data_IF_999794529334
#
_entry.id   IF_999794529334
#
_cell.length_a   1.000
_cell.length_b   1.000
_cell.length_c   1.000
_cell.angle_alpha   90.00
_cell.angle_beta   90.00
_cell.angle_gamma   90.00
#
_symmetry.space_group_name_H-M   'P 1'
#
loop_
_entity.id
_entity.type
_entity.pdbx_description
1 polymer ?
#
# COMPACT_ATOMS: atom_id res chain seq x y z
N UNK A 1 8.30 46.41 26.80
CA UNK A 1 7.58 45.07 27.34
C UNK A 1 6.12 45.77 25.90
N UNK A 2 5.52 47.02 25.44
CA UNK A 2 5.11 46.80 24.17
C UNK A 2 5.71 46.32 22.99
N UNK A 3 7.00 46.59 22.82
CA UNK A 3 8.05 45.88 21.66
C UNK A 3 7.95 44.67 21.45
N UNK A 4 8.31 44.09 22.67
CA UNK A 4 8.08 41.81 23.11
C UNK A 4 6.78 41.60 22.91
N UNK A 5 5.51 42.10 23.49
CA UNK A 5 4.16 41.97 23.16
C UNK A 5 3.93 41.70 21.47
N UNK A 6 4.27 42.83 21.15
CA UNK A 6 3.94 42.71 19.16
C UNK A 6 4.80 41.63 18.95
N UNK A 7 6.15 41.34 18.99
CA UNK A 7 7.05 40.14 18.93
C UNK A 7 6.35 38.84 18.82
N UNK A 8 6.21 38.51 20.26
CA UNK A 8 5.52 38.05 20.84
C UNK A 8 3.98 37.48 19.72
N UNK A 9 2.91 38.55 19.77
CA UNK A 9 1.84 38.26 18.90
C UNK A 9 2.13 38.04 17.70
N UNK A 10 2.77 38.62 16.86
CA UNK A 10 3.10 38.54 15.18
C UNK A 10 3.85 36.72 15.39
N UNK A 11 4.72 35.95 16.22
CA UNK A 11 4.97 34.68 16.20
C UNK A 11 3.73 34.10 16.09
N UNK A 12 2.95 34.31 17.47
CA UNK A 12 1.49 33.62 17.72
C UNK A 12 0.80 33.65 16.42
N UNK A 13 0.58 34.51 15.65
CA UNK A 13 -0.10 34.80 14.19
C UNK A 13 0.71 33.49 13.66
N UNK A 14 1.94 33.56 12.92
CA UNK A 14 2.65 32.73 12.20
C UNK A 14 2.87 31.50 12.69
N UNK A 15 2.43 31.06 14.10
CA UNK A 15 2.29 29.42 14.49
C UNK A 15 0.57 29.54 13.85
N UNK A 16 -0.04 30.26 14.17
CA UNK A 16 -1.63 29.51 13.70
C UNK A 16 -2.00 29.54 12.38
N UNK A 17 -0.82 30.74 11.62
CA UNK A 17 -1.00 30.27 9.91
C UNK A 17 -0.66 28.89 9.49
N UNK A 18 0.60 28.48 10.41
CA UNK A 18 1.36 27.59 9.81
C UNK A 18 0.41 26.19 10.36
N UNK A 19 0.03 25.72 11.73
CA UNK A 19 -0.82 24.93 12.23
C UNK A 19 -2.20 24.90 11.24
N UNK A 20 -2.89 25.78 10.98
CA UNK A 20 -3.98 25.98 9.78
C UNK A 20 -3.47 25.27 7.93
N UNK A 21 -2.44 25.82 7.83
CA UNK A 21 -1.76 25.34 6.53
C UNK A 21 -1.68 23.60 6.60
N UNK A 22 -1.02 23.29 7.61
CA UNK A 22 -0.79 21.81 7.75
C UNK A 22 -2.10 21.38 8.04
N UNK A 23 -3.00 21.52 8.76
CA UNK A 23 -4.47 20.89 8.70
C UNK A 23 -5.65 21.39 7.11
N UNK A 24 -5.08 22.25 6.53
CA UNK A 24 -5.95 22.07 5.21
C UNK A 24 -4.63 21.12 4.20
N UNK A 25 -3.76 20.65 4.47
CA UNK A 25 -2.86 20.36 4.03
C UNK A 25 -3.25 19.01 4.32
N UNK A 26 -3.51 18.09 5.41
CA UNK A 26 -3.93 17.19 5.36
C UNK A 26 -4.77 16.67 4.74
N UNK A 27 -5.93 17.94 4.55
CA UNK A 27 -7.13 17.62 4.34
C UNK A 27 -7.02 17.26 2.73
N UNK A 28 -5.86 17.47 2.45
CA UNK A 28 -5.70 16.78 0.53
C UNK A 28 -6.01 15.83 0.08
N UNK A 29 -6.34 15.03 -0.47
CA UNK A 29 -6.84 13.85 -1.36
C UNK A 29 -5.72 12.75 -1.08
N UNK A 30 -4.65 13.44 -1.31
CA UNK A 30 -3.53 12.44 -1.04
C UNK A 30 -3.38 11.22 -0.06
N UNK A 31 -3.94 11.97 1.42
CA UNK A 31 -4.01 11.16 2.16
C UNK A 31 -4.85 10.59 2.54
N UNK A 32 -6.61 10.50 1.77
CA UNK A 32 -7.08 9.43 1.35
C UNK A 32 -8.02 10.16 2.54
N UNK A 33 -8.70 9.18 2.89
CA UNK A 33 -9.98 8.89 4.01
C UNK A 33 -10.11 8.25 5.10
N UNK A 34 -10.43 8.13 6.66
CA UNK A 34 -11.01 7.44 7.05
C UNK A 34 -11.91 6.66 6.79
N UNK A 35 -12.25 5.07 7.37
CA UNK A 35 -13.56 4.96 7.11
C UNK A 35 -14.49 4.96 7.74
N UNK A 36 -16.04 5.24 7.12
CA UNK A 36 -16.69 6.02 7.72
C UNK A 36 -17.82 4.90 7.04
N UNK A 37 -19.52 5.21 7.54
CA UNK A 37 -20.70 4.99 7.06
C UNK A 37 -20.57 2.64 6.85
N UNK A 38 -20.83 2.90 6.00
CA UNK A 38 -20.26 0.92 5.53
C UNK A 38 -18.89 0.61 5.68
N UNK A 39 -18.38 0.97 5.28
CA UNK A 39 -16.93 1.06 5.60
C UNK A 39 -16.69 0.88 6.67
N UNK A 40 -16.82 1.75 7.47
CA UNK A 40 -16.55 1.67 9.19
C UNK A 40 -17.42 0.34 9.63
N UNK A 41 -19.07 0.10 9.19
CA UNK A 41 -19.30 -0.75 9.76
C UNK A 41 -18.37 -2.40 9.52
N UNK A 42 -18.40 -2.34 8.57
CA UNK A 42 -17.35 -3.72 7.66
C UNK A 42 -15.89 -3.69 8.64
N UNK A 43 -15.09 -2.63 9.02
CA UNK A 43 -13.89 -2.74 9.65
C UNK A 43 -14.68 -3.29 11.45
N UNK A 44 -15.73 -2.55 11.82
CA UNK A 44 -16.06 -2.70 12.96
C UNK A 44 -16.37 -4.07 13.76
N UNK A 45 -16.65 -4.19 12.69
CA UNK A 45 -17.16 -6.18 12.58
C UNK A 45 -16.13 -7.28 12.43
N UNK A 46 -14.97 -6.58 12.00
CA UNK A 46 -13.71 -7.53 11.77
C UNK A 46 -13.29 -8.27 13.86
N UNK A 47 -13.17 -8.99 13.53
CA UNK A 47 -12.69 -9.87 14.65
C UNK A 47 -11.30 -9.52 15.13
N UNK A 48 -10.41 -8.73 13.98
CA UNK A 48 -9.10 -8.30 14.03
C UNK A 48 -9.34 -6.80 14.73
N UNK A 49 -9.71 -6.02 14.70
CA UNK A 49 -10.47 -4.58 15.07
C UNK A 49 -10.67 -5.09 16.46
N UNK A 50 -9.49 -4.66 16.75
CA UNK A 50 -9.65 -4.03 19.04
C UNK A 50 -9.45 -2.79 19.23
N UNK A 51 -10.33 -2.51 20.30
CA UNK A 51 -10.20 -1.47 21.14
C UNK A 51 -9.89 -0.33 19.97
N UNK A 52 -10.85 -0.15 19.24
CA UNK A 52 -10.67 1.48 17.96
C UNK A 52 -9.49 0.72 17.11
N UNK A 53 -8.65 0.07 16.99
CA UNK A 53 -7.75 -0.43 16.11
C UNK A 53 -7.28 -1.88 15.51
N UNK A 54 -6.92 -1.99 14.22
CA UNK A 54 -6.43 -2.99 13.69
C UNK A 54 -4.83 -3.41 14.76
N UNK A 55 -4.86 -4.94 15.22
CA UNK A 55 -3.73 -5.79 15.52
C UNK A 55 -2.96 -6.46 15.32
N UNK A 56 -1.56 -6.62 14.80
CA UNK A 56 -0.85 -7.83 14.41
C UNK A 56 -1.08 -8.67 16.17
N UNK A 57 -1.72 -9.82 15.32
CA UNK A 57 -1.59 -11.27 16.40
C UNK A 57 -0.37 -11.56 17.64
N UNK A 58 0.81 -11.30 16.48
CA UNK A 58 1.75 -10.88 17.94
C UNK A 58 2.59 -9.58 18.48
N UNK A 59 2.96 -9.62 19.30
CA UNK A 59 3.49 -8.45 19.84
C UNK A 59 4.43 -7.88 18.81
N UNK A 60 4.72 -6.58 18.04
CA UNK A 60 5.68 -6.14 16.82
C UNK A 60 5.85 -4.38 17.55
N UNK A 61 7.30 -5.00 17.75
CA UNK A 61 7.49 -3.44 18.32
C UNK A 61 8.07 -2.69 16.76
N UNK A 62 7.78 -1.71 16.90
CA UNK A 62 8.07 -0.75 15.61
C UNK A 62 9.23 -0.11 15.77
N UNK A 63 10.38 0.22 16.69
CA UNK A 63 10.98 0.93 17.45
C UNK A 63 11.87 -0.03 17.76
N UNK A 64 13.10 -0.32 17.13
CA UNK A 64 13.82 -1.33 17.79
C UNK A 64 14.87 -0.44 18.62
N UNK A 65 15.17 0.65 18.40
CA UNK A 65 15.79 1.44 19.72
C UNK A 65 14.45 2.59 20.20
N UNK A 66 14.36 1.57 21.61
CA UNK A 66 13.13 3.07 22.37
C UNK A 66 13.69 3.43 23.14
N UNK A 67 15.55 3.61 23.24
CA UNK A 67 16.15 4.76 24.21
C UNK A 67 16.08 5.96 24.22
N UNK A 68 15.60 6.35 22.25
CA UNK A 68 15.86 7.22 21.36
C UNK A 68 14.53 8.32 21.77
N UNK A 69 14.70 9.54 22.37
CA UNK A 69 13.23 10.69 22.88
C UNK A 69 12.49 10.80 21.17
N UNK A 70 11.55 11.08 20.85
CA UNK A 70 10.63 11.32 20.05
C UNK A 70 11.49 12.90 19.15
N UNK A 71 12.15 13.70 19.94
CA UNK A 71 12.63 14.30 19.07
C UNK A 71 14.22 14.05 18.79
N UNK A 72 15.06 13.59 19.33
CA UNK A 72 16.06 12.92 18.79
C UNK A 72 15.89 12.25 17.34
N UNK A 73 15.15 11.15 17.06
CA UNK A 73 14.47 10.49 16.07
C UNK A 73 13.85 11.75 14.72
N UNK A 74 13.72 12.47 15.42
CA UNK A 74 12.69 13.41 14.30
C UNK A 74 13.69 14.52 13.73
N UNK A 75 14.96 14.58 14.39
CA UNK A 75 16.28 15.29 14.10
C UNK A 75 17.12 14.05 13.59
N UNK A 76 17.54 13.00 13.73
CA UNK A 76 17.91 12.19 12.78
C UNK A 76 17.47 11.67 11.37
N UNK A 77 16.15 11.79 11.85
CA UNK A 77 15.58 11.65 10.10
C UNK A 77 15.14 12.63 9.46
N UNK A 78 15.28 13.79 9.99
CA UNK A 78 15.83 15.24 8.92
C UNK A 78 17.02 16.05 8.88
N UNK A 79 17.96 14.81 9.13
CA UNK A 79 19.89 15.42 9.29
C UNK A 79 20.66 14.35 9.43
N UNK A 80 20.52 13.32 9.70
CA UNK A 80 21.02 12.17 9.11
C UNK A 80 21.23 12.09 7.40
N UNK A 81 22.09 11.47 7.07
CA UNK A 81 22.66 11.46 5.74
C UNK A 81 22.34 10.14 5.72
N UNK A 82 21.61 9.53 4.48
CA UNK A 82 21.23 7.84 4.70
C UNK A 82 22.77 6.92 4.58
N UNK A 83 23.24 5.85 5.08
CA UNK A 83 24.32 4.89 5.21
C UNK A 83 24.75 5.26 3.75
N UNK A 84 26.25 4.94 3.55
CA UNK A 84 26.51 4.76 2.38
C UNK A 84 26.14 3.67 2.03
N UNK A 85 25.83 3.22 0.64
CA UNK A 85 25.47 1.82 0.09
C UNK A 85 24.02 1.99 -0.13
N UNK A 86 23.07 2.66 0.72
CA UNK A 86 21.70 2.72 0.54
C UNK A 86 21.41 3.16 -0.90
N UNK A 87 21.60 4.36 -1.21
CA UNK A 87 21.12 4.92 -2.40
C UNK A 87 22.13 4.31 -3.56
N UNK A 88 21.83 3.73 -4.85
CA UNK A 88 22.49 3.81 -6.27
C UNK A 88 22.94 5.10 -6.64
N UNK A 89 24.21 4.51 -6.99
CA UNK A 89 25.14 5.52 -7.84
C UNK A 89 24.72 6.04 -9.17
N UNK A 90 24.22 5.19 -9.99
CA UNK A 90 24.00 4.82 -11.32
C UNK A 90 22.46 4.67 -11.61
N UNK A 91 21.99 4.94 -12.47
CA UNK A 91 20.57 4.25 -12.93
C UNK A 91 20.28 2.84 -12.78
N UNK A 92 19.62 2.33 -12.25
CA UNK A 92 19.16 0.92 -11.97
C UNK A 92 18.72 0.77 -13.51
N UNK A 93 19.46 -0.41 -13.68
CA UNK A 93 18.94 -1.19 -15.34
C UNK A 93 17.41 -1.74 -15.14
N UNK A 94 16.81 -1.39 -16.50
CA UNK A 94 15.58 -1.48 -16.39
C UNK A 94 15.58 -1.65 -17.89
N UNK A 95 14.31 -2.66 -18.31
CA UNK A 95 13.94 -3.27 -19.31
C UNK A 95 12.44 -2.40 -19.74
N UNK A 96 11.87 -2.09 -20.50
CA UNK A 96 10.67 -1.18 -21.24
C UNK A 96 9.75 -2.66 -22.05
N UNK A 97 8.82 -3.93 -21.37
CA UNK A 97 7.93 -4.06 -22.14
C UNK A 97 6.86 -3.14 -22.77
N UNK A 98 6.12 -3.63 -24.03
CA UNK A 98 4.99 -3.45 -24.23
C UNK A 98 3.72 -4.42 -23.56
N UNK A 99 3.12 -3.68 -22.57
CA UNK A 99 2.39 -4.64 -21.61
C UNK A 99 1.32 -4.70 -22.41
N UNK A 100 0.84 -3.63 -23.46
CA UNK A 100 -0.78 -3.98 -24.24
C UNK A 100 -0.67 -5.02 -25.52
N UNK A 101 0.53 -5.51 -25.56
CA UNK A 101 1.06 -6.44 -26.91
C UNK A 101 1.28 -7.97 -26.43
N UNK A 102 1.53 -8.22 -24.89
CA UNK A 102 1.38 -9.37 -24.18
C UNK A 102 0.33 -10.60 -25.11
N UNK A 103 0.99 -11.78 -24.68
CA UNK A 103 -0.18 -12.85 -25.21
C UNK A 103 -0.93 -12.93 -24.11
N UNK A 104 -2.06 -13.08 -24.60
CA UNK A 104 -2.97 -13.25 -23.29
C UNK A 104 -3.12 -14.65 -22.26
N UNK A 105 -2.28 -15.86 -23.24
CA UNK A 105 -2.15 -16.90 -22.67
C UNK A 105 -1.13 -17.16 -22.37
N UNK A 106 -0.13 -16.50 -22.09
CA UNK A 106 1.30 -16.50 -21.29
C UNK A 106 1.04 -16.25 -19.56
N UNK A 107 1.05 -16.71 -19.02
CA UNK A 107 1.77 -16.37 -17.56
C UNK A 107 2.70 -15.79 -16.99
N UNK A 108 2.93 -14.66 -16.86
CA UNK A 108 4.19 -13.65 -16.32
C UNK A 108 3.68 -12.69 -15.41
N UNK A 109 5.24 -12.52 -14.81
CA UNK A 109 4.91 -11.71 -13.78
C UNK A 109 6.74 -10.01 -14.65
N UNK A 110 5.96 -9.26 -14.51
CA UNK A 110 6.55 -7.95 -14.71
C UNK A 110 6.81 -6.86 -13.48
N UNK A 111 8.18 -7.01 -12.62
CA UNK A 111 8.78 -6.01 -11.63
C UNK A 111 8.76 -4.65 -12.00
N UNK A 112 7.96 -3.53 -11.36
CA UNK A 112 8.47 -2.28 -11.58
C UNK A 112 9.57 -1.94 -10.68
N UNK A 113 9.83 -2.61 -9.67
CA UNK A 113 10.72 -1.99 -8.45
C UNK A 113 9.44 -1.84 -7.22
N UNK A 114 9.99 -1.92 -5.96
CA UNK A 114 9.38 -2.16 -4.69
C UNK A 114 8.44 -3.18 -4.88
N UNK A 115 7.05 -2.70 -4.03
CA UNK A 115 6.13 -3.60 -4.15
C UNK A 115 5.57 -3.55 -5.52
N UNK A 116 5.58 -3.13 -6.45
CA UNK A 116 4.80 -2.91 -7.36
C UNK A 116 4.86 -3.85 -8.69
N UNK A 117 4.06 -4.72 -8.83
CA UNK A 117 3.68 -5.62 -10.16
C UNK A 117 2.91 -5.96 -10.99
N UNK A 118 2.87 -5.90 -12.27
CA UNK A 118 2.35 -6.41 -13.02
C UNK A 118 2.15 -7.95 -13.32
N UNK A 119 1.07 -8.52 -13.24
CA UNK A 119 1.18 -10.34 -13.10
C UNK A 119 -0.11 -10.70 -14.20
N UNK A 120 0.08 -11.47 -14.93
CA UNK A 120 -1.21 -12.09 -15.96
C UNK A 120 -0.88 -13.54 -15.76
N UNK A 121 -1.99 -14.18 -15.46
CA UNK A 121 -2.28 -14.83 -14.60
C UNK A 121 -3.89 -15.37 -15.23
N UNK A 122 -4.04 -16.66 -15.62
CA UNK A 122 -5.56 -17.27 -15.82
C UNK A 122 -6.36 -16.45 -17.05
N UNK A 123 -4.96 -16.00 -17.96
CA UNK A 123 -6.19 -14.69 -18.75
C UNK A 123 -6.14 -13.71 -18.01
N UNK A 124 -6.35 -13.42 -16.85
CA UNK A 124 -6.35 -12.13 -15.95
C UNK A 124 -5.03 -11.17 -15.85
N UNK A 125 -5.13 -10.22 -15.88
CA UNK A 125 -4.32 -8.90 -15.55
C UNK A 125 -4.54 -8.11 -14.75
N UNK A 126 -3.71 -8.48 -13.47
CA UNK A 126 -3.79 -8.06 -11.95
C UNK A 126 -2.27 -6.80 -11.83
N UNK A 127 -2.69 -6.11 -11.16
CA UNK A 127 -1.63 -4.84 -10.90
C UNK A 127 -2.11 -4.82 -9.15
N UNK A 128 -0.50 -5.16 -8.72
CA UNK A 128 -0.47 -4.69 -6.99
C UNK A 128 0.36 -3.73 -6.79
N UNK A 129 -0.34 -3.21 -5.88
CA UNK A 129 0.23 -1.73 -5.33
C UNK A 129 1.06 -1.20 -5.96
N UNK A 130 0.73 -0.15 -7.22
CA UNK A 130 1.31 0.57 -8.34
C UNK A 130 1.22 1.81 -7.82
N UNK A 131 2.74 2.09 -7.61
CA UNK A 131 3.48 3.32 -7.24
C UNK A 131 4.30 3.93 -8.47
N UNK A 132 3.95 5.05 -9.52
CA UNK A 132 4.42 5.33 -10.53
C UNK A 132 4.87 7.26 -10.46
N UNK A 133 4.54 7.33 -8.98
CA UNK A 133 4.75 8.82 -8.94
C UNK A 133 6.08 8.88 -8.67
N UNK A 134 6.53 10.62 -8.67
CA UNK A 134 8.57 10.00 -8.48
C UNK A 134 8.55 10.44 -6.97
N UNK A 135 7.48 10.61 -5.90
CA UNK A 135 7.82 10.23 -4.46
C UNK A 135 6.58 9.32 -4.19
N UNK A 136 6.95 8.62 -3.24
CA UNK A 136 6.29 8.07 -3.08
C UNK A 136 5.58 8.25 -1.50
N UNK A 137 5.23 9.68 -1.29
CA UNK A 137 5.24 10.50 -0.28
C UNK A 137 3.93 11.28 -0.79
N UNK A 138 3.40 11.52 0.67
CA UNK A 138 2.11 13.35 0.58
C UNK A 138 3.19 14.40 -0.20
N UNK A 139 4.63 14.72 0.29
CA UNK A 139 5.58 15.48 0.30
C UNK A 139 6.35 15.45 -1.43
N UNK A 140 6.68 16.42 -2.13
CA UNK A 140 7.77 16.03 -3.12
C UNK A 140 9.73 16.09 -2.51
N UNK A 141 9.78 15.71 -1.48
CA UNK A 141 11.07 15.70 -1.06
C UNK A 141 11.27 14.53 -0.15
N UNK A 142 10.46 13.29 -0.16
CA UNK A 142 10.53 12.37 0.93
C UNK A 142 10.50 11.00 -0.14
N UNK A 143 11.40 9.87 0.25
CA UNK A 143 10.70 8.79 -0.62
C UNK A 143 10.62 8.69 -2.13
N UNK A 144 12.05 9.44 -2.57
CA UNK A 144 11.80 9.42 -4.04
C UNK A 144 12.33 8.21 -4.53
N UNK A 145 11.86 7.67 -5.45
CA UNK A 145 12.23 6.61 -6.82
C UNK A 145 13.56 6.83 -7.15
N UNK A 146 14.07 5.41 -7.35
CA UNK A 146 15.72 5.78 -7.53
C UNK A 146 15.97 5.96 -9.22
N UNK A 147 16.60 6.37 -9.36
CA UNK A 147 16.55 6.89 -11.11
C UNK A 147 16.76 5.33 -11.57
N UNK A 148 16.04 4.83 -13.00
CA UNK A 148 15.61 4.33 -13.90
C UNK A 148 14.74 3.38 -13.18
N UNK A 149 13.90 3.47 -12.24
CA UNK A 149 12.63 2.67 -11.59
C UNK A 149 11.51 2.84 -12.63
N UNK A 150 11.30 4.33 -12.60
CA UNK A 150 9.88 5.00 -13.00
C UNK A 150 9.92 4.81 -14.40
N UNK A 151 10.09 3.68 -15.35
CA UNK A 151 10.20 3.81 -16.71
C UNK A 151 8.40 3.55 -17.11
N UNK A 152 7.68 3.30 -16.35
CA UNK A 152 6.14 2.86 -16.96
C UNK A 152 5.63 4.15 -16.15
N UNK A 153 4.48 4.65 -17.11
CA UNK A 153 3.35 5.70 -16.46
C UNK A 153 2.00 4.38 -16.89
N UNK A 154 1.02 4.99 -16.21
CA UNK A 154 -0.43 4.79 -16.60
C UNK A 154 -0.88 4.49 -17.99
N UNK A 155 -0.25 5.47 -18.87
CA UNK A 155 -0.75 5.12 -20.11
C UNK A 155 -0.11 3.76 -21.27
N UNK A 156 0.74 3.49 -20.66
CA UNK A 156 1.59 2.15 -20.87
C UNK A 156 0.97 0.51 -20.55
N UNK A 157 -0.06 0.79 -19.59
CA UNK A 157 -1.02 -0.50 -19.33
C UNK A 157 -2.08 -0.76 -19.61
N UNK A 158 -2.58 -1.96 -19.98
CA UNK A 158 -3.92 -2.21 -20.45
C UNK A 158 -5.04 -1.78 -20.04
N UNK A 159 -6.40 -2.42 -20.24
CA UNK A 159 -7.24 -2.61 -19.07
C UNK A 159 -6.95 -3.64 -18.23
N UNK A 160 -7.04 -3.55 -16.88
CA UNK A 160 -6.70 -4.23 -15.56
C UNK A 160 -7.96 -4.69 -15.01
N UNK A 161 -8.03 -6.26 -15.06
CA UNK A 161 -9.04 -7.13 -14.52
C UNK A 161 -9.01 -6.44 -13.31
N UNK A 162 -7.97 -6.93 -11.86
CA UNK A 162 -8.02 -6.22 -10.97
C UNK A 162 -6.79 -5.64 -10.20
N UNK A 163 -6.90 -4.62 -9.49
CA UNK A 163 -6.46 -3.63 -8.89
C UNK A 163 -6.16 -4.49 -7.30
N UNK A 164 -5.06 -5.00 -7.19
CA UNK A 164 -5.01 -5.60 -5.48
C UNK A 164 -3.93 -4.66 -4.68
N UNK A 165 -4.38 -4.27 -3.31
CA UNK A 165 -3.92 -3.50 -2.66
C UNK A 165 -3.16 -4.10 -1.37
N UNK A 166 -2.36 -4.18 -1.24
CA UNK A 166 -1.86 -5.11 0.30
C UNK A 166 -2.15 -4.31 1.39
N UNK A 167 -1.58 -2.92 1.43
CA UNK A 167 -2.19 -1.67 2.98
C UNK A 167 -2.12 -0.38 2.09
N UNK A 168 -2.24 0.50 2.80
CA UNK A 168 -2.34 1.98 2.53
C UNK A 168 -1.05 2.80 3.04
N UNK A 169 0.05 2.04 3.11
CA UNK A 169 0.90 3.37 3.12
C UNK A 169 1.62 3.79 1.74
N UNK A 170 2.19 5.19 1.66
CA UNK A 170 1.79 5.84 0.05
C UNK A 170 2.76 5.40 -0.78
N UNK A 171 3.96 4.00 -0.75
CA UNK A 171 4.57 3.06 -1.15
C UNK A 171 3.94 2.04 -1.89
N UNK A 172 2.65 1.87 -1.76
CA UNK A 172 1.53 1.28 -2.37
C UNK A 172 0.24 1.56 -2.70
N UNK A 173 -0.35 2.70 -1.79
CA UNK A 173 -1.38 3.30 -2.60
C UNK A 173 -0.61 4.57 -3.03
N UNK A 174 -0.54 4.92 -3.74
CA UNK A 174 -0.18 6.15 -4.66
C UNK A 174 -1.74 6.62 -5.23
N UNK A 175 -2.17 7.62 -4.58
CA UNK A 175 -3.20 8.35 -5.03
C UNK A 175 -2.92 8.88 -6.69
N UNK A 176 -1.55 9.62 -7.24
CA UNK A 176 -1.67 10.10 -8.43
C UNK A 176 -1.84 9.00 -9.25
N UNK A 177 -1.35 7.67 -9.13
CA UNK A 177 -1.19 6.35 -9.97
C UNK A 177 -2.70 6.12 -9.79
N UNK A 178 -3.43 5.61 -8.88
CA UNK A 178 -5.01 4.89 -8.64
C UNK A 178 -5.84 5.77 -9.28
N UNK A 179 -5.56 6.87 -8.92
CA UNK A 179 -6.64 8.12 -9.72
C UNK A 179 -6.67 8.05 -10.63
N UNK A 180 -5.63 7.94 -11.93
CA UNK A 180 -5.17 7.74 -13.28
C UNK A 180 -5.64 6.48 -14.02
N UNK A 181 -5.46 5.28 -13.07
CA UNK A 181 -5.96 3.92 -12.95
C UNK A 181 -7.48 3.47 -13.19
N UNK A 182 -8.30 4.97 -12.89
CA UNK A 182 -9.94 4.64 -12.36
C UNK A 182 -10.72 3.66 -13.54
N UNK A 183 -10.65 4.55 -14.76
CA UNK A 183 -11.09 4.17 -15.51
C UNK A 183 -10.38 2.71 -15.85
N UNK A 184 -9.40 2.29 -15.94
CA UNK A 184 -8.93 1.17 -16.64
C UNK A 184 -9.19 0.15 -15.55
N UNK A 185 -9.66 0.56 -14.94
CA UNK A 185 -9.51 -1.10 -13.29
C UNK A 185 -11.47 -1.20 -13.38
N UNK A 186 -11.31 -2.90 -13.81
CA UNK A 186 -12.70 -3.54 -13.67
C UNK A 186 -12.85 -3.88 -11.75
N UNK A 187 -12.48 -4.40 -11.12
CA UNK A 187 -12.67 -4.38 -10.12
C UNK A 187 -11.25 -4.04 -9.05
N UNK A 188 -11.33 -4.11 -7.89
CA UNK A 188 -10.91 -3.18 -6.88
C UNK A 188 -10.54 -4.46 -5.64
N UNK A 189 -9.71 -4.91 -5.56
CA UNK A 189 -9.68 -5.84 -4.02
C UNK A 189 -8.55 -5.00 -2.90
N UNK A 190 -9.35 -5.07 -1.69
CA UNK A 190 -8.32 -4.36 -0.95
C UNK A 190 -8.75 -4.37 0.79
N UNK A 191 -8.23 -4.37 1.71
CA UNK A 191 -7.79 -5.02 3.12
C UNK A 191 -9.33 -4.15 3.74
N UNK A 192 -9.77 -4.19 4.71
CA UNK A 192 -10.57 -3.41 5.30
C UNK A 192 -10.09 -1.99 6.19
N UNK A 193 -10.86 -0.77 5.34
CA UNK A 193 -10.92 0.23 5.77
C UNK A 193 -9.89 0.88 4.76
N UNK A 194 -9.46 0.43 3.63
CA UNK A 194 -8.58 0.78 2.39
C UNK A 194 -9.68 1.68 1.74
N UNK A 195 -10.96 0.49 1.53
CA UNK A 195 -12.04 1.28 0.68
C UNK A 195 -12.25 3.01 0.75
N UNK A 196 -12.22 3.40 2.21
CA UNK A 196 -12.48 4.69 2.56
C UNK A 196 -11.30 5.70 1.39
N UNK A 197 -10.14 5.07 1.62
CA UNK A 197 -9.19 6.19 0.15
C UNK A 197 -10.08 5.81 -1.27
N UNK A 198 -10.24 4.99 -1.93
CA UNK A 198 -11.24 4.75 -3.06
C UNK A 198 -12.06 5.41 -3.13
N UNK A 199 -13.16 5.32 -1.85
CA UNK A 199 -14.20 5.91 -2.03
C UNK A 199 -14.27 7.37 -2.81
N UNK A 200 -13.04 8.18 -1.40
CA UNK A 200 -12.72 9.44 -1.61
C UNK A 200 -12.39 10.40 -2.47
N UNK A 201 -11.76 9.02 -3.24
CA UNK A 201 -11.41 9.24 -4.68
C UNK A 201 -12.01 8.99 -6.04
N UNK A 202 -13.46 9.24 -5.56
CA UNK A 202 -14.54 8.95 -6.38
C UNK A 202 -14.64 7.31 -7.54
N UNK A 203 -13.76 6.45 -6.62
CA UNK A 203 -13.86 5.24 -7.34
C UNK A 203 -15.23 4.62 -6.98
N UNK A 204 -16.03 3.79 -8.01
CA UNK A 204 -17.43 3.37 -7.70
C UNK A 204 -17.05 2.19 -6.82
N UNK A 205 -18.39 2.31 -5.79
CA UNK A 205 -18.23 1.13 -4.51
C UNK A 205 -18.49 0.11 -4.97
N UNK A 206 -19.50 -0.11 -6.54
CA UNK A 206 -19.32 -1.85 -6.56
C UNK A 206 -18.02 -2.39 -7.28
N UNK A 207 -17.16 -1.61 -7.71
CA UNK A 207 -15.99 -2.39 -8.12
C UNK A 207 -14.99 -2.88 -7.03
N UNK A 208 -15.90 -2.31 -5.60
CA UNK A 208 -14.65 -2.47 -4.56
C UNK A 208 -15.07 -3.54 -3.82
N UNK A 209 -13.74 -4.68 -3.82
CA UNK A 209 -14.04 -5.60 -2.51
C UNK A 209 -13.55 -5.35 -1.43
N UNK A 210 -13.46 -5.71 -0.33
CA UNK A 210 -12.74 -5.88 1.10
C UNK A 210 -12.95 -6.66 1.30
N UNK A 211 -11.68 -7.10 1.93
CA UNK A 211 -11.14 -8.26 2.57
C UNK A 211 -10.57 -8.09 4.15
N UNK A 212 -10.90 -9.05 4.88
CA UNK A 212 -10.12 -9.36 6.17
C UNK A 212 -8.62 -10.53 6.07
N UNK A 213 -8.45 -10.39 6.92
CA UNK A 213 -7.61 -11.90 7.48
C UNK A 213 -8.56 -13.03 6.99
N UNK A 214 -8.10 -13.89 6.21
CA UNK A 214 -8.10 -15.51 5.97
C UNK A 214 -9.12 -15.40 5.07
N UNK A 215 -9.70 -14.39 4.21
CA UNK A 215 -11.00 -14.10 3.38
C UNK A 215 -10.61 -14.36 2.00
N UNK A 216 -11.43 -15.26 1.47
CA UNK A 216 -11.17 -15.90 0.03
C UNK A 216 -11.69 -14.98 -1.11
N UNK A 217 -11.35 -14.26 -2.04
CA UNK A 217 -12.35 -13.82 -3.16
C UNK A 217 -12.23 -14.91 -4.12
N UNK A 218 -13.02 -15.62 -4.84
CA UNK A 218 -13.33 -16.34 -5.77
C UNK A 218 -13.77 -14.93 -7.37
N UNK A 219 -12.71 -15.31 -8.20
CA UNK A 219 -12.32 -14.21 -9.48
C UNK A 219 -13.67 -15.48 -10.60
N UNK A 220 -13.15 -16.70 -10.85
CA UNK A 220 -13.71 -17.31 -11.86
C UNK A 220 -13.54 -18.93 -11.32
N UNK A 221 -13.54 -19.89 -11.78
CA UNK A 221 -13.61 -21.16 -11.64
C UNK A 221 -12.02 -21.85 -11.36
N UNK A 222 -10.87 -21.17 -11.97
CA UNK A 222 -9.79 -20.98 -12.55
C UNK A 222 -8.90 -20.03 -11.48
N UNK A 223 -9.52 -19.87 -10.64
CA UNK A 223 -8.56 -17.88 -9.95
C UNK A 223 -9.47 -17.85 -8.80
N UNK A 224 -8.49 -17.98 -8.13
CA UNK A 224 -8.37 -17.51 -6.45
C UNK A 224 -7.40 -16.68 -5.58
N UNK A 225 -8.10 -15.59 -5.19
CA UNK A 225 -7.42 -14.63 -4.37
C UNK A 225 -7.60 -15.08 -2.77
N UNK A 226 -6.76 -15.01 -1.71
CA UNK A 226 -6.57 -15.30 -0.65
C UNK A 226 -5.88 -14.35 -0.24
N UNK A 227 -6.99 -13.10 1.36
CA UNK A 227 -6.16 -12.02 1.82
C UNK A 227 -5.37 -13.07 3.24
N UNK A 228 -4.41 -13.12 3.11
CA UNK A 228 -3.63 -13.60 4.52
C UNK A 228 -2.97 -12.41 5.68
N UNK A 229 -3.22 -13.35 6.94
CA UNK A 229 -2.40 -12.43 8.24
C UNK A 229 -0.98 -12.07 7.58
N UNK A 230 -0.38 -11.03 7.77
CA UNK A 230 0.71 -10.70 7.46
C UNK A 230 1.01 -9.35 9.00
N UNK A 231 2.43 -9.87 9.32
CA UNK A 231 2.75 -8.64 10.33
C UNK A 231 3.41 -7.22 9.52
N UNK A 232 2.21 -6.25 9.85
CA UNK A 232 2.87 -4.65 9.34
C UNK A 232 2.23 -4.04 10.23
N UNK A 233 1.69 -2.83 9.56
CA UNK A 233 0.91 -1.59 9.95
C UNK A 233 -0.04 -0.86 9.05
N UNK A 234 -0.64 -0.23 9.56
CA UNK A 234 -1.59 1.05 8.33
C UNK A 234 -1.44 2.49 8.66
N UNK A 235 -1.61 3.08 7.90
CA UNK A 235 -1.83 4.86 8.15
C UNK A 235 -1.18 5.75 7.11
N UNK A 236 -1.60 6.75 7.10
CA UNK A 236 -1.25 7.85 6.25
C UNK A 236 -1.04 9.37 6.82
N UNK A 237 -1.60 9.27 7.71
CA UNK A 237 -1.19 10.63 8.99
C UNK A 237 -0.87 10.04 10.32
N UNK A 238 -0.65 11.25 10.90
CA UNK A 238 0.00 11.02 12.35
C UNK A 238 -1.09 10.01 13.09
N UNK A 239 -2.08 10.51 13.14
CA UNK A 239 -3.50 10.49 14.47
C UNK A 239 -4.48 8.98 13.62
N UNK A 240 -3.78 8.46 11.86
CA UNK A 240 -4.86 7.02 11.66
C UNK A 240 -4.24 5.85 11.76
N UNK A 241 -3.35 5.86 12.35
CA UNK A 241 -2.57 4.18 12.59
C UNK A 241 -3.36 3.14 12.79
N UNK A 242 -3.28 2.36 12.11
CA UNK A 242 -4.10 0.76 11.92
C UNK A 242 -5.18 1.13 12.29
N UNK A 243 -6.02 2.33 11.29
CA UNK A 243 -7.15 2.12 11.29
C UNK A 243 -8.03 1.48 9.89
N UNK A 244 -7.18 1.07 9.25
CA UNK A 244 -7.24 0.54 7.72
C UNK A 244 -6.34 -0.84 8.45
N UNK A 245 -6.69 -2.29 7.57
CA UNK A 245 -6.14 -3.27 7.83
C UNK A 245 -4.90 -3.28 6.74
N UNK A 246 -3.78 -4.60 6.89
CA UNK A 246 -3.08 -5.27 6.20
C UNK A 246 -2.83 -6.66 5.78
N UNK A 247 -2.16 -7.06 4.68
CA UNK A 247 -2.56 -7.92 3.90
C UNK A 247 -1.64 -8.48 3.42
N UNK A 248 -0.91 -9.78 3.52
CA UNK A 248 -0.19 -10.73 2.22
C UNK A 248 -1.45 -10.83 1.92
N UNK A 249 -0.94 -11.46 0.15
CA UNK A 249 -2.79 -11.80 -0.88
C UNK A 249 -1.31 -13.37 -1.11
N UNK A 250 -2.17 -14.49 -1.51
CA UNK A 250 -2.34 -15.71 -2.02
C UNK A 250 -2.79 -15.57 -3.63
N UNK A 251 -2.50 -15.80 -4.30
CA UNK A 251 -3.05 -16.02 -5.97
C UNK A 251 -2.68 -17.25 -5.87
N UNK A 252 -4.17 -18.07 -6.18
CA UNK A 252 -4.21 -19.76 -6.58
C UNK A 252 -4.88 -19.48 -7.76
N UNK A 253 -3.91 -20.56 -9.15
CA UNK A 253 -4.87 -21.13 -10.24
C UNK A 253 -4.92 -22.34 -10.07
N UNK A 254 -5.93 -22.73 -10.98
CA UNK A 254 -6.12 -23.87 -10.66
C UNK A 254 -6.21 -24.22 -12.80
N UNK A 255 -5.25 -24.81 -13.20
CA UNK A 255 -4.63 -25.36 -14.23
C UNK A 255 -4.70 -27.02 -14.60
N UNK A 256 -5.61 -27.18 -15.09
CA UNK A 256 -5.99 -28.58 -15.54
C UNK A 256 -6.29 -29.58 -13.96
N UNK A 257 -5.93 -30.42 -13.52
CA UNK A 257 -5.61 -30.89 -11.77
C UNK A 257 -4.52 -30.61 -11.40
N UNK A 258 -3.53 -29.09 -11.52
CA UNK A 258 -3.02 -28.63 -10.96
C UNK A 258 -3.06 -27.53 -10.47
N UNK A 259 -2.43 -27.47 -9.25
CA UNK A 259 -2.54 -25.85 -8.34
C UNK A 259 -1.38 -24.89 -8.59
N UNK A 260 -1.52 -23.74 -8.97
CA UNK A 260 -0.35 -22.92 -8.61
C UNK A 260 -0.42 -21.71 -8.11
N UNK A 261 0.08 -21.46 -7.19
CA UNK A 261 0.70 -20.48 -6.19
C UNK A 261 1.23 -19.75 -6.31
N UNK A 262 0.96 -18.47 -6.06
CA UNK A 262 1.80 -17.31 -6.14
C UNK A 262 1.74 -16.45 -5.10
N UNK A 263 2.61 -16.34 -3.92
CA UNK A 263 2.72 -15.82 -2.36
C UNK A 263 2.98 -14.10 -2.68
N UNK A 264 2.56 -13.25 -2.32
CA UNK A 264 2.72 -11.57 -2.38
C UNK A 264 2.12 -11.57 -1.07
N UNK A 265 4.19 -11.36 -0.34
CA UNK A 265 4.30 -10.29 0.80
C UNK A 265 3.90 -9.25 1.30
N UNK A 266 3.58 -8.50 0.27
CA UNK A 266 3.53 -6.98 0.72
C UNK A 266 4.30 -6.72 1.61
N UNK A 267 4.49 -5.93 2.54
CA UNK A 267 5.44 -5.36 3.46
C UNK A 267 5.46 -6.01 5.14
N UNK A 268 5.44 -7.79 4.87
CA UNK A 268 4.79 -8.28 5.59
C UNK A 268 5.81 -8.82 6.25
N UNK A 269 6.43 -8.43 7.78
CA UNK A 269 7.78 -9.08 8.50
C UNK A 269 7.27 -10.75 8.60
N UNK A 270 8.69 -10.97 8.80
CA UNK A 270 8.43 -13.24 9.27
C UNK A 270 7.35 -12.90 10.44
N UNK A 271 6.81 -13.77 10.34
CA UNK A 271 6.04 -14.73 11.63
C UNK A 271 6.24 -15.75 11.83
N UNK A 272 5.15 -16.81 12.90
CA UNK A 272 5.02 -17.68 12.76
C UNK A 272 3.77 -18.11 12.08
N UNK A 273 3.34 -17.59 11.61
CA UNK A 273 2.20 -17.70 10.34
C UNK A 273 2.24 -18.31 9.17
N UNK A 274 3.47 -18.19 8.75
CA UNK A 274 4.38 -19.03 7.28
C UNK A 274 4.12 -20.27 7.26
N UNK A 275 4.50 -20.84 8.55
CA UNK A 275 4.35 -22.16 8.87
C UNK A 275 2.56 -22.75 8.89
N UNK A 276 1.85 -21.81 9.03
CA UNK A 276 0.26 -22.42 8.86
C UNK A 276 -0.20 -22.22 7.23
N UNK A 277 0.39 -21.59 6.51
CA UNK A 277 0.64 -20.67 5.57
C UNK A 277 0.86 -22.13 5.15
N UNK A 278 2.09 -22.54 4.59
CA UNK A 278 2.26 -23.93 4.58
C UNK A 278 1.65 -25.62 4.84
N UNK A 279 0.91 -25.34 5.89
CA UNK A 279 0.13 -26.09 6.71
C UNK A 279 -1.32 -26.23 5.37
N UNK A 280 -1.30 -25.01 5.58
CA UNK A 280 -2.66 -24.58 4.85
C UNK A 280 -2.75 -24.47 3.01
N UNK A 281 -1.60 -24.37 2.64
CA UNK A 281 -1.80 -24.25 1.02
C UNK A 281 -0.79 -25.54 0.40
N UNK A 282 -0.19 -26.14 1.47
CA UNK A 282 1.17 -27.32 1.01
C UNK A 282 2.20 -26.81 -0.02
N UNK A 283 1.93 -26.50 -0.96
CA UNK A 283 3.22 -25.79 -2.15
C UNK A 283 2.82 -24.65 -2.06
N UNK A 284 3.73 -23.79 -2.33
CA UNK A 284 3.74 -22.20 -2.88
C UNK A 284 4.72 -22.07 -4.05
N UNK A 285 4.77 -22.16 -5.34
CA UNK A 285 5.39 -22.21 -6.63
C UNK A 285 6.38 -20.84 -6.60
N UNK A 286 5.40 -19.84 -6.56
CA UNK A 286 6.61 -18.65 -6.09
C UNK A 286 6.19 -17.31 -5.23
N UNK A 287 7.12 -16.98 -4.68
CA UNK A 287 6.88 -16.46 -3.53
C UNK A 287 7.77 -15.13 -3.91
N UNK A 288 7.03 -13.65 -3.75
CA UNK A 288 7.76 -12.33 -3.64
C UNK A 288 7.41 -11.82 -2.39
N UNK A 289 8.82 -11.84 -1.88
CA UNK A 289 9.10 -11.11 -0.65
C UNK A 289 9.04 -10.16 -0.26
#
# INVERSE_FOLDING_TARGET
LKKLFKILFYLLIIVIVFAISIYLFMKTPVFGALPSGKSLEKVKNSKNYIDGEFRNKEKTELLTDTKKTPIKRLLEFAFEKDPEGTVPKIALPSVKTDLKTLDPNEDLIVWFGHSSLFIQIAGKKILVDPVFSKYASPVPFSNKAFEGTNIYTVDDFPEIDILLITHDHYDHLDYPTVKKLKEKVAKVIVPLGVDAHFLRWDFDEEKIVTVDWDDEVTIDDNLKIYALETRHFSGREFSNRNQSLWVSYLIEEKYNDNLYRLFLSGDGGYSPRFKGFKEKFQNIDLAVM
#
